data_IF_809625508246
#
_entry.id   IF_809625508246
#
_cell.length_a   1.000
_cell.length_b   1.000
_cell.length_c   1.000
_cell.angle_alpha   90.00
_cell.angle_beta   90.00
_cell.angle_gamma   90.00
#
_symmetry.space_group_name_H-M   'P 1'
#
loop_
_entity.id
_entity.type
_entity.pdbx_description
1 polymer ?
#
# COMPACT_ATOMS: atom_id res chain seq x y z
N UNK A 1 12.03 -10.85 4.82
CA UNK A 1 10.73 -11.19 5.08
C UNK A 1 9.72 -10.57 6.34
N UNK A 2 8.69 -10.10 5.87
CA UNK A 2 7.43 -9.09 6.88
C UNK A 2 5.84 -10.14 6.58
N UNK A 3 5.40 -10.37 7.26
CA UNK A 3 4.04 -11.51 7.68
C UNK A 3 3.47 -10.23 7.92
N UNK A 4 3.09 -10.19 7.16
CA UNK A 4 1.64 -9.99 6.68
C UNK A 4 0.31 -10.68 7.39
N UNK A 5 -0.64 -10.38 8.60
CA UNK A 5 -1.52 -10.72 9.43
C UNK A 5 -2.36 -9.82 9.88
N UNK A 6 -3.86 -10.44 9.50
CA UNK A 6 -4.92 -9.87 10.15
C UNK A 6 -6.43 -10.39 9.85
N UNK A 7 -7.11 -10.25 10.23
CA UNK A 7 -8.50 -10.34 10.41
C UNK A 7 -9.52 -9.93 9.26
N UNK A 8 -10.32 -10.48 8.61
CA UNK A 8 -11.33 -9.68 7.60
C UNK A 8 -12.57 -9.54 7.79
N UNK A 9 -13.46 -9.37 8.33
CA UNK A 9 -14.76 -8.86 8.53
C UNK A 9 -15.22 -8.14 7.14
N UNK A 10 -16.58 -8.76 7.49
CA UNK A 10 -17.89 -8.27 6.52
C UNK A 10 -18.56 -6.79 7.19
N UNK A 11 -18.81 -6.12 6.46
CA UNK A 11 -19.62 -5.15 7.04
C UNK A 11 -20.70 -4.88 8.34
N UNK A 12 -21.33 -6.65 7.95
CA UNK A 12 -22.25 -6.39 9.04
C UNK A 12 -21.60 -6.77 10.37
N UNK A 13 -20.10 -6.87 10.23
CA UNK A 13 -19.37 -7.52 11.44
C UNK A 13 -19.44 -9.33 11.53
N UNK A 14 -19.64 -9.79 10.40
CA UNK A 14 -19.40 -11.31 10.42
C UNK A 14 -17.70 -11.50 9.44
N UNK A 15 -17.03 -12.50 10.19
CA UNK A 15 -15.86 -12.83 9.33
C UNK A 15 -15.97 -13.01 8.15
N UNK A 16 -15.21 -12.74 7.62
CA UNK A 16 -15.19 -12.88 5.96
C UNK A 16 -14.53 -14.71 5.44
N UNK A 17 -15.35 -15.30 5.00
CA UNK A 17 -14.55 -16.82 4.55
C UNK A 17 -13.70 -16.78 2.80
N UNK A 18 -13.16 -17.17 2.32
CA UNK A 18 -12.69 -17.38 1.01
C UNK A 18 -11.14 -17.39 0.66
N UNK A 19 -10.32 -16.77 -0.54
CA UNK A 19 -9.19 -17.00 -0.24
C UNK A 19 -8.72 -16.00 -1.09
N UNK A 20 -7.38 -15.12 -0.33
CA UNK A 20 -6.58 -14.35 -0.94
C UNK A 20 -5.61 -14.56 -1.77
N UNK A 21 -5.61 -14.08 -3.10
CA UNK A 21 -4.27 -14.54 -4.57
C UNK A 21 -3.51 -13.32 -4.34
N UNK A 22 -2.18 -13.51 -4.82
CA UNK A 22 -1.30 -12.46 -3.93
C UNK A 22 -0.22 -12.37 -5.21
N UNK A 23 -0.07 -11.78 -5.81
CA UNK A 23 0.74 -11.51 -6.67
C UNK A 23 1.52 -10.59 -7.18
N UNK A 24 2.62 -10.62 -7.43
CA UNK A 24 3.96 -9.31 -7.46
C UNK A 24 4.85 -9.57 -9.13
N UNK A 25 5.08 -8.48 -9.55
CA UNK A 25 5.58 -8.17 -11.23
C UNK A 25 7.51 -8.48 -9.98
N UNK A 26 8.14 -9.21 -11.11
CA UNK A 26 9.77 -9.19 -10.53
C UNK A 26 10.23 -7.10 -10.04
N UNK A 27 11.32 -7.77 -8.86
CA UNK A 27 11.67 -6.28 -8.22
C UNK A 27 12.81 -6.33 -7.56
N UNK A 28 13.41 -5.36 -7.63
CA UNK A 28 14.70 -5.52 -6.45
C UNK A 28 14.68 -5.02 -5.33
N UNK A 29 14.82 -5.13 -4.03
CA UNK A 29 14.70 -4.76 -2.85
C UNK A 29 15.60 -3.62 -2.78
N UNK A 30 15.01 -2.76 -1.38
CA UNK A 30 16.02 -1.45 -1.02
C UNK A 30 17.90 -2.14 -0.77
N UNK A 31 18.01 -3.24 -0.44
CA UNK A 31 19.05 -3.80 0.07
C UNK A 31 19.82 -4.50 -1.22
N UNK A 32 19.36 -4.04 -2.75
CA UNK A 32 20.06 -4.92 -3.81
C UNK A 32 19.33 -6.20 -4.18
N UNK A 33 18.78 -6.93 -3.43
CA UNK A 33 18.00 -8.09 -3.69
C UNK A 33 16.72 -8.56 -4.89
N UNK A 34 17.63 -9.24 -5.73
CA UNK A 34 16.34 -9.59 -6.85
C UNK A 34 15.43 -10.50 -6.20
N UNK A 35 14.19 -10.07 -6.59
CA UNK A 35 12.92 -10.74 -6.42
C UNK A 35 11.74 -11.34 -7.81
N UNK A 36 11.67 -12.40 -7.81
CA UNK A 36 11.02 -12.77 -9.45
C UNK A 36 9.70 -12.19 -9.42
N UNK A 37 8.87 -12.51 -10.26
CA UNK A 37 7.77 -12.27 -10.86
C UNK A 37 6.77 -13.56 -10.04
N UNK A 38 5.95 -13.11 -9.52
CA UNK A 38 5.26 -14.68 -9.01
C UNK A 38 3.93 -14.30 -7.95
N UNK A 39 3.45 -15.38 -7.08
CA UNK A 39 2.08 -15.23 -6.62
C UNK A 39 2.22 -16.50 -5.35
N UNK A 40 0.89 -16.15 -4.70
CA UNK A 40 1.00 -17.05 -3.64
C UNK A 40 -0.49 -17.07 -3.38
N UNK A 41 -1.02 -18.03 -2.83
CA UNK A 41 -2.67 -17.64 -1.84
C UNK A 41 -2.61 -17.89 -0.72
N UNK A 42 -3.17 -17.68 0.28
CA UNK A 42 -3.32 -18.28 1.81
C UNK A 42 -5.13 -18.11 1.44
N UNK A 43 -5.44 -18.96 2.25
CA UNK A 43 -7.33 -19.37 2.64
C UNK A 43 -7.47 -18.43 4.26
N UNK A 44 -8.15 -18.08 3.81
CA UNK A 44 -9.21 -17.44 5.26
C UNK A 44 -9.50 -18.16 6.19
N UNK A 45 -8.88 -18.09 7.60
CA UNK A 45 -9.13 -19.48 8.82
C UNK A 45 -10.12 -19.11 8.95
N UNK A 46 -11.11 -19.83 10.25
CA UNK A 46 -12.71 -20.11 10.41
C UNK A 46 -13.08 -18.59 10.73
N UNK A 47 -12.47 -18.06 11.66
CA UNK A 47 -12.30 -16.38 12.38
C UNK A 47 -11.76 -15.61 11.09
N UNK A 48 -11.77 -15.84 10.34
CA UNK A 48 -11.67 -14.68 8.81
C UNK A 48 -10.20 -14.27 9.02
N UNK A 49 -9.14 -15.15 9.86
CA UNK A 49 -7.85 -14.76 9.98
C UNK A 49 -7.12 -15.07 8.53
N UNK A 50 -5.73 -14.42 8.35
CA UNK A 50 -5.01 -14.85 8.06
C UNK A 50 -3.71 -14.50 7.98
N UNK A 51 -2.43 -15.24 6.88
CA UNK A 51 -0.92 -14.94 7.79
C UNK A 51 0.10 -15.23 6.78
N UNK A 52 0.35 -14.29 6.10
CA UNK A 52 1.24 -14.56 4.63
C UNK A 52 2.14 -13.74 4.83
N UNK A 53 3.79 -14.17 4.55
CA UNK A 53 4.95 -13.66 4.28
C UNK A 53 5.29 -12.87 3.33
N UNK A 54 5.99 -12.17 2.77
CA UNK A 54 6.12 -11.31 1.69
C UNK A 54 7.40 -10.64 1.90
N UNK A 55 8.41 -10.60 0.94
CA UNK A 55 9.40 -9.81 0.51
C UNK A 55 9.03 -8.36 0.47
N UNK A 56 9.92 -7.62 1.60
CA UNK A 56 9.48 -6.16 1.58
C UNK A 56 9.68 -5.79 0.08
N UNK A 57 8.73 -4.39 -0.46
CA UNK A 57 9.21 -4.01 -1.26
C UNK A 57 8.94 -2.40 -1.19
N UNK A 58 9.19 -1.62 0.23
CA UNK A 58 8.50 -0.34 0.49
C UNK A 58 10.36 -0.02 -0.07
N UNK A 59 10.41 1.03 -1.21
CA UNK A 59 11.54 1.07 -1.61
C UNK A 59 12.05 0.57 -2.76
N UNK A 60 11.36 -0.57 -3.35
CA UNK A 60 12.06 -1.26 -4.23
C UNK A 60 12.03 -0.58 -5.63
N UNK A 61 12.59 -1.26 -6.44
CA UNK A 61 12.92 -1.03 -7.73
C UNK A 61 12.33 -1.64 -8.64
N UNK A 62 11.39 -1.52 -9.84
CA UNK A 62 11.04 0.00 -10.34
C UNK A 62 10.68 0.61 -8.73
N UNK A 63 9.84 2.30 -8.65
CA UNK A 63 9.33 2.66 -7.53
C UNK A 63 7.66 2.14 -7.89
N UNK A 64 6.97 2.29 -6.71
CA UNK A 64 5.56 2.02 -6.81
C UNK A 64 5.67 0.60 -7.55
N UNK A 65 6.35 -0.52 -7.20
CA UNK A 65 5.70 -1.43 -7.26
C UNK A 65 5.20 -1.77 -6.27
N UNK A 66 4.04 -2.65 -6.29
CA UNK A 66 2.68 -2.91 -5.27
C UNK A 66 2.94 -4.70 -5.52
N UNK A 67 2.55 -5.61 -4.68
CA UNK A 67 1.57 -6.58 -4.51
C UNK A 67 -0.04 -6.27 -4.73
N UNK A 68 -0.35 -6.83 -5.74
CA UNK A 68 -2.06 -6.87 -6.23
C UNK A 68 -2.63 -8.52 -5.47
N UNK A 69 -3.40 -7.66 -4.74
CA UNK A 69 -4.67 -8.80 -3.42
C UNK A 69 -5.75 -9.24 -4.00
N UNK A 70 -6.03 -10.11 -4.70
CA UNK A 70 -7.24 -10.29 -4.78
C UNK A 70 -8.53 -10.99 -3.91
N UNK A 71 -9.18 -10.92 -3.33
CA UNK A 71 -10.18 -11.34 -1.92
C UNK A 71 -10.79 -11.91 -3.64
N UNK A 72 -10.86 -13.27 -3.04
CA UNK A 72 -11.78 -14.15 -3.74
C UNK A 72 -12.83 -14.47 -2.44
N UNK A 73 -13.89 -14.16 -2.21
CA UNK A 73 -14.51 -14.25 -0.57
C UNK A 73 -16.06 -14.99 -1.50
N UNK A 74 -16.83 -15.73 -0.50
CA UNK A 74 -17.83 -16.62 -1.15
C UNK A 74 -18.72 -15.96 -1.71
N UNK A 75 -18.84 -14.36 -1.57
CA UNK A 75 -19.93 -13.57 -2.17
C UNK A 75 -19.36 -12.16 -2.55
N UNK A 76 -18.32 -12.28 -3.35
CA UNK A 76 -17.21 -10.57 -3.60
C UNK A 76 -16.46 -11.36 -4.29
N UNK A 77 -15.89 -10.53 -4.83
CA UNK A 77 -14.46 -10.37 -5.11
C UNK A 77 -13.92 -9.14 -5.43
N UNK A 78 -12.99 -8.93 -4.96
CA UNK A 78 -12.39 -7.49 -4.27
C UNK A 78 -10.72 -7.38 -4.80
N UNK A 79 -10.01 -6.47 -5.16
CA UNK A 79 -9.05 -5.99 -5.53
C UNK A 79 -8.23 -5.06 -4.77
N UNK A 80 -7.03 -5.05 -4.05
CA UNK A 80 -6.72 -4.29 -3.37
C UNK A 80 -4.80 -4.26 -4.19
N UNK A 81 -4.48 -3.45 -3.54
CA UNK A 81 -2.80 -3.10 -3.50
C UNK A 81 -2.34 -2.54 -2.29
N UNK A 82 -1.13 -3.71 -1.97
CA UNK A 82 -0.03 -3.53 -0.99
C UNK A 82 1.43 -3.17 -1.30
N UNK A 83 1.67 -2.44 -0.34
CA UNK A 83 2.96 -1.80 -0.32
C UNK A 83 3.47 -2.19 1.33
N UNK A 84 4.57 -3.52 1.34
CA UNK A 84 4.71 -4.19 2.73
C UNK A 84 5.72 -3.68 3.19
N UNK A 85 6.02 -3.16 4.51
CA UNK A 85 7.16 -2.57 4.90
C UNK A 85 8.39 -3.76 5.58
N UNK A 86 9.87 -2.87 6.13
CA UNK A 86 10.77 -3.79 6.23
C UNK A 86 10.30 -4.49 7.71
N UNK A 87 9.71 -3.70 8.46
CA UNK A 87 9.21 -4.33 9.86
C UNK A 87 7.58 -5.29 9.54
N UNK A 88 8.05 -6.13 10.58
CA UNK A 88 7.46 -7.42 10.76
C UNK A 88 6.59 -7.70 12.25
N UNK A 89 5.31 -7.86 12.61
CA UNK A 89 4.45 -8.48 11.67
C UNK A 89 3.98 -6.83 10.75
N UNK A 90 3.26 -6.90 10.21
CA UNK A 90 1.82 -5.88 9.45
C UNK A 90 0.77 -6.01 9.55
N UNK A 91 0.10 -5.15 9.37
CA UNK A 91 -1.20 -5.58 9.27
C UNK A 91 -1.77 -4.99 8.01
N UNK A 92 -3.09 -5.02 7.90
CA UNK A 92 -3.68 -4.49 6.41
C UNK A 92 -3.84 -2.56 6.97
N UNK A 93 -3.99 -2.50 8.03
CA UNK A 93 -3.61 -0.69 7.64
C UNK A 93 -2.38 0.04 7.69
N UNK A 94 -1.35 -1.05 7.28
CA UNK A 94 -0.22 -0.11 7.10
C UNK A 94 0.10 -0.58 5.93
N UNK A 95 0.06 -2.12 5.31
CA UNK A 95 0.13 -2.40 3.85
C UNK A 95 -0.64 -1.96 2.76
N UNK A 96 -2.01 -1.80 2.92
CA UNK A 96 -2.87 -1.29 1.60
C UNK A 96 -2.46 0.25 1.03
N UNK A 97 -2.80 0.09 -0.09
CA UNK A 97 -2.38 1.29 -0.65
C UNK A 97 -3.07 1.75 -2.08
N UNK A 98 -3.44 2.82 -2.45
CA UNK A 98 -4.36 2.98 -3.34
C UNK A 98 -3.32 3.65 -4.77
N UNK A 99 -3.21 3.14 -6.39
CA UNK A 99 -2.72 3.48 -7.37
C UNK A 99 -3.36 4.97 -7.65
N UNK A 100 -2.38 5.35 -7.72
CA UNK A 100 -2.88 7.22 -8.43
C UNK A 100 -3.20 7.89 -6.95
N UNK A 101 -2.64 7.57 -5.69
CA UNK A 101 -2.23 8.52 -4.69
C UNK A 101 -1.25 8.23 -4.19
N UNK A 102 0.19 8.66 -4.63
CA UNK A 102 1.17 8.95 -4.77
C UNK A 102 1.29 9.38 -2.98
N UNK A 103 1.40 8.08 -1.92
CA UNK A 103 1.58 8.14 -0.28
C UNK A 103 1.81 9.76 0.15
N UNK A 104 0.32 10.08 0.44
CA UNK A 104 -0.21 12.13 0.82
C UNK A 104 0.40 12.17 1.80
N UNK A 105 1.56 11.96 1.83
CA UNK A 105 2.20 13.10 3.15
C UNK A 105 3.53 13.33 2.83
N UNK A 106 3.91 12.51 1.78
CA UNK A 106 5.36 13.89 0.78
C UNK A 106 4.58 14.62 -0.37
N UNK A 107 3.49 14.63 -1.06
CA UNK A 107 3.02 14.94 -1.95
C UNK A 107 2.12 16.50 -1.05
N UNK A 108 1.50 16.25 0.40
CA UNK A 108 1.15 17.21 1.19
C UNK A 108 2.04 18.35 1.94
N UNK A 109 3.03 17.51 1.71
CA UNK A 109 4.39 18.65 2.70
C UNK A 109 4.93 19.56 1.21
N UNK A 110 4.97 18.82 -0.15
CA UNK A 110 5.78 19.29 -1.24
C UNK A 110 4.47 20.34 -1.64
N UNK A 111 3.31 20.29 -1.52
CA UNK A 111 1.85 21.08 -1.92
C UNK A 111 1.67 22.65 -0.64
N UNK A 112 1.80 21.72 0.67
CA UNK A 112 2.29 23.27 1.31
C UNK A 112 3.60 24.10 1.54
N UNK A 113 4.36 23.51 0.78
CA UNK A 113 5.64 24.10 0.48
C UNK A 113 5.67 25.16 -0.88
N UNK A 114 4.31 24.53 -1.81
CA UNK A 114 4.51 25.09 -3.00
C UNK A 114 3.69 26.44 -2.75
N UNK A 115 2.51 25.90 -1.87
CA UNK A 115 1.27 26.69 -1.67
C UNK A 115 1.94 28.12 -0.95
N UNK A 116 2.98 27.69 -0.06
CA UNK A 116 3.51 28.48 0.71
C UNK A 116 4.52 30.01 -0.23
N UNK A 117 5.35 29.22 -0.73
CA UNK A 117 5.94 29.67 -1.44
C UNK A 117 5.46 30.79 -2.43
N UNK A 118 4.10 30.23 -2.95
CA UNK A 118 3.37 31.01 -4.44
C UNK A 118 2.76 31.98 -3.60
N UNK A 119 1.86 32.19 -2.11
CA UNK A 119 1.72 33.18 -1.13
C UNK A 119 2.28 34.16 -0.96
N UNK A 120 3.76 33.64 -0.70
CA UNK A 120 4.92 34.93 -0.68
C UNK A 120 5.27 35.19 -1.54
N UNK A 121 4.93 34.78 -3.12
CA UNK A 121 5.18 35.70 -4.83
C UNK A 121 3.96 36.49 -5.06
N UNK A 122 2.69 36.32 -4.58
CA UNK A 122 1.88 36.81 -4.73
C UNK A 122 1.78 38.30 -3.71
N UNK A 123 2.10 38.17 -2.18
CA UNK A 123 2.35 39.14 -1.71
C UNK A 123 3.47 40.46 -2.04
N UNK A 124 4.40 40.21 -2.34
CA UNK A 124 5.58 40.95 -3.61
C UNK A 124 5.31 41.42 -4.83
N UNK A 125 4.38 40.24 -5.07
CA UNK A 125 3.63 41.35 -6.41
C UNK A 125 2.47 42.43 -6.21
N UNK A 126 2.02 42.05 -4.66
CA UNK A 126 1.04 43.11 -4.51
C UNK A 126 1.46 45.32 -3.93
N UNK A 127 2.78 45.06 -3.99
CA UNK A 127 3.30 46.20 -3.35
C UNK A 127 4.04 47.06 -4.28
N UNK A 128 4.00 46.46 -5.22
CA UNK A 128 4.15 47.61 -6.58
C UNK A 128 2.60 48.52 -7.14
N UNK A 129 2.75 49.56 -6.53
CA UNK A 129 2.02 50.59 -6.86
C UNK A 129 1.73 51.61 -6.19
N UNK A 130 2.84 52.25 -6.02
CA UNK A 130 2.39 54.01 -5.74
C UNK A 130 3.75 54.70 -6.14
#
# INVERSE_FOLDING_TARGET
MTTVQDTVFRADGSVAQGILLVSWPAFTTSSGIAVGAGSTSVKLGSGGSFSVALVPNANAAPANTVYTVVYQLDDAVKTEYWVVPGTSPANLAVVRTTLGESSSVAQMATQQFVNSAMAQKAEDSSVVHL
#
